data_IF_862920410082
#
_entry.id   IF_862920410082
#
_cell.length_a   1.000
_cell.length_b   1.000
_cell.length_c   1.000
_cell.angle_alpha   90.00
_cell.angle_beta   90.00
_cell.angle_gamma   90.00
#
_symmetry.space_group_name_H-M   'P 1'
#
loop_
_entity.id
_entity.type
_entity.pdbx_description
1 polymer ?
#
# COMPACT_ATOMS: atom_id res chain seq x y z
N UNK A 1 -59.12 -18.77 16.40
CA UNK A 1 -60.26 -17.83 17.46
C UNK A 1 -59.71 -18.74 18.52
N UNK A 2 -59.82 -18.28 20.05
CA UNK A 2 -58.85 -17.32 20.36
C UNK A 2 -57.88 -17.05 21.80
N UNK A 3 -57.45 -16.78 22.09
CA UNK A 3 -56.85 -15.53 23.55
C UNK A 3 -56.49 -16.35 24.24
N UNK A 4 -55.72 -15.87 24.87
CA UNK A 4 -55.67 -15.47 26.23
C UNK A 4 -53.86 -14.72 26.43
N UNK A 5 -53.56 -13.88 26.41
CA UNK A 5 -53.34 -12.42 27.16
C UNK A 5 -52.70 -12.96 29.18
N UNK A 6 -51.40 -12.54 29.46
CA UNK A 6 -51.21 -11.69 30.20
C UNK A 6 -50.08 -10.94 30.35
N UNK A 7 -49.97 -10.03 29.90
CA UNK A 7 -49.61 -8.56 30.90
C UNK A 7 -47.74 -8.74 31.43
N UNK A 8 -46.84 -8.06 31.08
CA UNK A 8 -46.42 -6.39 31.73
C UNK A 8 -44.92 -6.77 32.68
N UNK A 9 -43.86 -6.35 32.61
CA UNK A 9 -43.74 -5.16 32.56
C UNK A 9 -41.89 -4.74 32.43
N UNK A 10 -41.47 -3.19 32.02
CA UNK A 10 -40.65 -2.99 31.58
C UNK A 10 -39.31 -2.64 32.90
N UNK A 11 -38.60 -1.89 32.69
CA UNK A 11 -37.62 -1.03 32.44
C UNK A 11 -36.81 -0.59 31.66
N UNK A 12 -36.97 0.43 30.73
CA UNK A 12 -36.93 1.64 31.38
C UNK A 12 -34.74 2.47 31.33
N UNK A 13 -34.46 3.08 30.09
CA UNK A 13 -33.52 3.65 30.53
C UNK A 13 -32.75 4.02 29.31
N UNK A 14 -32.52 4.96 28.10
CA UNK A 14 -32.63 6.14 27.90
C UNK A 14 -30.79 6.44 27.44
N UNK A 15 -30.78 6.66 26.14
CA UNK A 15 -29.73 7.46 25.37
C UNK A 15 -29.55 7.57 24.18
N UNK A 16 -30.36 8.41 23.65
CA UNK A 16 -30.29 9.66 23.40
C UNK A 16 -29.30 9.75 21.82
N UNK A 17 -29.49 10.90 21.00
CA UNK A 17 -29.26 10.75 20.01
C UNK A 17 -28.03 11.55 19.36
N UNK A 18 -27.01 10.70 18.32
CA UNK A 18 -26.73 11.00 17.91
C UNK A 18 -26.52 10.69 15.54
N UNK A 19 -26.65 11.43 14.95
CA UNK A 19 -26.40 11.55 13.82
C UNK A 19 -25.04 11.61 13.16
N UNK A 20 -24.63 10.46 12.66
CA UNK A 20 -23.00 10.35 11.79
C UNK A 20 -23.60 11.58 10.91
N UNK A 21 -22.65 13.15 10.75
CA UNK A 21 -22.41 13.95 9.89
C UNK A 21 -21.18 13.36 9.06
N UNK A 22 -22.00 13.12 7.90
CA UNK A 22 -20.73 12.78 6.92
C UNK A 22 -19.54 14.02 6.83
N UNK A 23 -18.77 14.01 7.24
CA UNK A 23 -17.61 14.87 7.00
C UNK A 23 -16.92 14.18 5.92
N UNK A 24 -16.61 15.18 4.73
CA UNK A 24 -15.98 15.07 3.53
C UNK A 24 -14.52 14.39 4.11
N UNK A 25 -14.11 13.39 3.24
CA UNK A 25 -12.94 12.82 3.00
C UNK A 25 -12.52 13.30 1.84
N UNK A 26 -11.96 14.24 1.54
CA UNK A 26 -11.47 14.84 0.40
C UNK A 26 -9.84 14.03 0.67
N UNK A 27 -9.43 12.85 0.28
CA UNK A 27 -8.72 12.39 0.00
C UNK A 27 -7.88 12.63 -1.49
N UNK A 28 -7.22 13.66 -1.52
CA UNK A 28 -6.06 14.43 -2.27
C UNK A 28 -5.15 13.26 -2.45
N UNK A 29 -4.80 12.72 -3.78
CA UNK A 29 -3.63 12.08 -4.98
C UNK A 29 -2.68 12.48 -4.83
N UNK A 30 -1.85 12.92 -4.01
CA UNK A 30 -0.50 13.27 -4.33
C UNK A 30 0.63 12.68 -5.53
N UNK A 31 -0.02 12.50 -6.31
CA UNK A 31 0.51 12.12 -7.81
C UNK A 31 2.58 12.40 -7.53
N UNK A 32 3.50 12.02 -6.94
CA UNK A 32 4.73 12.14 -7.10
C UNK A 32 5.33 12.11 -8.49
N UNK A 33 5.21 13.66 -8.46
CA UNK A 33 5.88 14.49 -10.31
C UNK A 33 7.49 13.98 -10.09
N UNK A 34 7.90 13.33 -10.52
CA UNK A 34 9.48 13.29 -11.14
C UNK A 34 9.53 13.48 -12.73
N UNK A 35 9.76 15.17 -13.24
CA UNK A 35 9.66 15.28 -14.39
C UNK A 35 11.25 15.90 -14.66
N UNK A 36 11.87 15.61 -15.90
CA UNK A 36 12.90 15.36 -16.77
C UNK A 36 13.78 14.50 -17.28
N UNK A 37 14.57 14.66 -18.30
CA UNK A 37 13.92 14.62 -20.14
C UNK A 37 14.32 14.05 -20.92
N UNK A 38 13.30 13.15 -21.75
CA UNK A 38 14.12 12.52 -23.07
C UNK A 38 13.00 13.00 -24.14
N UNK A 39 13.38 13.56 -24.77
CA UNK A 39 13.06 14.03 -26.19
C UNK A 39 12.62 12.64 -27.28
N UNK A 40 11.67 12.71 -28.37
CA UNK A 40 11.91 12.62 -29.53
C UNK A 40 11.41 13.70 -30.55
N UNK A 41 12.52 13.90 -31.15
CA UNK A 41 13.15 14.80 -32.20
C UNK A 41 11.62 15.38 -33.06
N UNK A 42 11.09 16.32 -33.04
CA UNK A 42 10.31 16.85 -33.74
C UNK A 42 10.83 17.93 -34.95
N UNK A 43 10.94 17.88 -36.26
CA UNK A 43 11.80 18.52 -36.95
C UNK A 43 10.53 19.63 -37.19
N UNK A 44 11.24 21.02 -37.40
CA UNK A 44 10.28 22.02 -37.58
C UNK A 44 9.63 22.47 -38.93
N UNK A 45 8.76 22.55 -39.57
CA UNK A 45 8.15 23.35 -40.55
C UNK A 45 7.59 24.78 -41.10
N UNK A 46 8.28 25.74 -40.47
CA UNK A 46 7.98 27.09 -40.12
C UNK A 46 6.90 27.06 -40.79
N UNK A 47 5.84 28.57 -40.62
CA UNK A 47 5.05 29.87 -40.96
C UNK A 47 6.67 30.60 -41.89
N UNK A 48 5.71 30.26 -43.12
CA UNK A 48 6.67 31.46 -43.73
C UNK A 48 5.14 31.96 -45.37
N UNK A 49 4.89 33.42 -45.41
CA UNK A 49 3.85 33.97 -46.13
C UNK A 49 4.71 33.76 -47.38
N UNK A 50 3.67 33.33 -48.60
CA UNK A 50 3.62 33.04 -49.91
C UNK A 50 2.22 33.80 -50.77
N UNK A 51 2.52 35.05 -50.62
CA UNK A 51 1.51 36.02 -52.07
C UNK A 51 2.22 35.22 -53.49
N UNK A 52 0.93 35.25 -54.44
CA UNK A 52 0.60 35.07 -55.65
C UNK A 52 2.28 34.26 -56.54
N UNK A 53 1.38 33.91 -57.52
CA UNK A 53 0.70 33.66 -58.45
C UNK A 53 0.42 32.52 -59.32
N UNK A 54 -1.03 32.83 -60.41
CA UNK A 54 -1.06 32.07 -61.34
C UNK A 54 -2.50 30.93 -61.66
N UNK A 55 -3.36 32.28 -61.71
CA UNK A 55 -4.89 31.54 -62.54
C UNK A 55 -4.63 30.96 -63.41
N UNK A 56 -5.95 30.17 -64.75
CA UNK A 56 -7.09 30.90 -64.75
C UNK A 56 -8.16 29.72 -64.20
N UNK A 57 -8.85 30.09 -64.06
CA UNK A 57 -10.70 29.52 -64.89
C UNK A 57 -10.54 28.31 -65.29
N UNK A 58 -11.49 27.20 -64.95
CA UNK A 58 -12.38 26.60 -65.94
C UNK A 58 -13.78 26.24 -65.23
N UNK A 59 -14.88 27.35 -65.22
CA UNK A 59 -16.47 26.90 -65.33
C UNK A 59 -16.91 25.76 -65.59
N UNK A 60 -16.89 25.04 -64.64
CA UNK A 60 -18.34 24.18 -64.41
C UNK A 60 -19.63 24.54 -64.06
N UNK A 61 -20.40 25.27 -64.34
CA UNK A 61 -21.64 25.32 -64.18
C UNK A 61 -22.52 23.44 -63.50
N UNK A 62 -22.03 23.19 -62.63
CA UNK A 62 -22.50 22.42 -62.08
C UNK A 62 -24.21 22.32 -61.80
N UNK A 63 -24.62 21.83 -63.03
CA UNK A 63 -26.24 22.10 -63.00
C UNK A 63 -26.78 22.07 -60.67
N UNK A 64 -27.27 23.43 -60.70
CA UNK A 64 -27.84 23.44 -59.43
C UNK A 64 -28.13 21.70 -58.75
N UNK A 65 -28.86 21.21 -59.98
CA UNK A 65 -28.81 19.20 -59.13
C UNK A 65 -27.44 19.05 -58.57
N UNK A 66 -26.33 18.98 -59.29
CA UNK A 66 -25.61 18.24 -59.16
C UNK A 66 -24.62 18.77 -57.84
N UNK A 67 -24.63 20.42 -57.47
CA UNK A 67 -24.26 20.60 -55.96
C UNK A 67 -24.84 20.55 -55.14
N UNK A 68 -26.45 20.39 -55.33
CA UNK A 68 -27.38 19.94 -54.41
C UNK A 68 -27.30 18.18 -54.39
N UNK A 69 -26.83 17.51 -54.90
CA UNK A 69 -26.36 16.33 -54.79
C UNK A 69 -25.03 16.03 -53.83
N UNK A 70 -24.03 16.53 -53.91
CA UNK A 70 -22.95 16.73 -52.95
C UNK A 70 -23.03 17.10 -51.89
N UNK A 71 -24.41 18.28 -51.69
CA UNK A 71 -24.45 18.53 -50.17
C UNK A 71 -25.43 17.86 -49.82
N UNK A 72 -26.11 17.45 -50.16
CA UNK A 72 -27.06 16.16 -49.59
C UNK A 72 -25.67 15.12 -49.00
N UNK A 73 -25.16 14.29 -50.08
CA UNK A 73 -23.93 13.42 -49.60
C UNK A 73 -22.40 13.94 -48.35
N UNK A 74 -22.41 15.04 -48.42
CA UNK A 74 -21.88 15.59 -47.22
C UNK A 74 -22.42 15.43 -46.22
N UNK A 75 -24.50 16.09 -46.28
CA UNK A 75 -24.92 16.23 -44.99
C UNK A 75 -25.15 14.53 -44.65
N UNK A 76 -25.41 13.63 -45.66
CA UNK A 76 -24.97 12.68 -45.12
C UNK A 76 -23.62 11.90 -44.35
N UNK A 77 -23.00 12.01 -44.85
CA UNK A 77 -21.96 12.04 -44.14
C UNK A 77 -21.49 12.47 -42.61
N UNK A 78 -22.16 13.88 -42.55
CA UNK A 78 -22.12 14.75 -41.43
C UNK A 78 -23.46 13.76 -40.53
N UNK A 79 -24.39 13.44 -40.79
CA UNK A 79 -25.22 12.54 -40.00
C UNK A 79 -24.85 11.24 -39.93
N UNK A 80 -24.06 10.60 -40.52
CA UNK A 80 -23.24 9.42 -40.35
C UNK A 80 -21.91 9.57 -39.32
N UNK A 81 -21.26 10.40 -39.29
CA UNK A 81 -20.16 10.82 -38.40
C UNK A 81 -20.76 11.88 -37.14
N UNK A 82 -21.90 11.67 -37.09
CA UNK A 82 -22.65 12.27 -36.10
C UNK A 82 -23.39 11.32 -35.21
N UNK A 83 -24.09 10.32 -36.06
CA UNK A 83 -24.33 8.71 -35.53
C UNK A 83 -23.29 7.75 -34.82
N UNK A 84 -22.31 8.16 -35.05
CA UNK A 84 -21.04 7.36 -35.03
C UNK A 84 -20.16 7.84 -33.80
N UNK A 85 -20.34 9.14 -33.72
CA UNK A 85 -19.83 10.05 -32.33
C UNK A 85 -21.12 9.47 -31.39
N UNK A 86 -22.13 9.70 -31.67
CA UNK A 86 -23.28 9.60 -30.56
C UNK A 86 -22.80 8.57 -29.85
N UNK A 87 -22.69 6.85 -31.04
CA UNK A 87 -22.62 5.68 -30.59
C UNK A 87 -21.37 5.06 -29.44
N UNK A 88 -20.14 5.49 -30.36
CA UNK A 88 -18.81 5.96 -29.38
C UNK A 88 -18.74 6.58 -28.30
N UNK A 89 -19.74 8.04 -28.04
CA UNK A 89 -19.80 8.24 -26.75
C UNK A 89 -20.65 7.30 -25.43
N UNK A 90 -21.52 6.98 -26.33
CA UNK A 90 -22.95 5.52 -25.47
C UNK A 90 -21.67 4.60 -24.89
N UNK A 91 -21.08 4.31 -25.87
CA UNK A 91 -20.01 2.56 -25.65
C UNK A 91 -18.96 3.50 -24.42
N UNK A 92 -17.96 4.62 -24.88
CA UNK A 92 -17.58 5.00 -23.92
C UNK A 92 -18.16 4.86 -22.27
N UNK A 93 -18.72 5.87 -22.42
CA UNK A 93 -19.41 6.20 -21.14
C UNK A 93 -19.96 5.09 -20.69
N UNK A 94 -20.37 3.94 -21.42
CA UNK A 94 -20.73 2.46 -20.45
C UNK A 94 -19.61 2.24 -20.26
N UNK A 95 -18.54 1.95 -20.65
CA UNK A 95 -17.24 1.24 -20.53
C UNK A 95 -16.70 2.31 -18.92
N UNK A 96 -16.76 3.30 -19.05
CA UNK A 96 -16.55 4.18 -18.08
C UNK A 96 -17.14 3.71 -16.73
N UNK A 97 -18.43 4.00 -16.76
CA UNK A 97 -19.49 3.30 -15.53
C UNK A 97 -18.60 1.67 -15.01
N UNK A 98 -18.59 0.40 -16.12
CA UNK A 98 -18.49 -0.47 -15.72
C UNK A 98 -16.73 -0.50 -14.90
N UNK A 99 -16.00 0.17 -15.82
CA UNK A 99 -14.98 0.83 -15.00
C UNK A 99 -14.65 0.84 -13.51
N UNK A 100 -15.63 2.26 -13.35
CA UNK A 100 -15.94 2.24 -11.97
C UNK A 100 -16.88 1.12 -11.05
N UNK A 101 -17.43 0.98 -11.69
CA UNK A 101 -18.24 0.08 -10.69
C UNK A 101 -17.25 -1.79 -10.29
N UNK A 102 -16.36 -1.82 -11.40
CA UNK A 102 -15.46 -2.86 -11.16
C UNK A 102 -14.10 -2.86 -10.10
N UNK A 103 -14.59 -3.65 -9.12
CA UNK A 103 -13.88 -3.82 -8.03
C UNK A 103 -12.12 -4.08 -8.27
N UNK A 104 -10.86 -3.69 -8.08
CA UNK A 104 -10.19 -3.69 -8.36
C UNK A 104 -9.58 -5.17 -7.93
N UNK A 105 -9.63 -5.10 -6.57
CA UNK A 105 -9.78 -6.64 -5.31
C UNK A 105 -10.19 -7.56 -6.26
N UNK A 106 -11.46 -7.57 -6.72
CA UNK A 106 -11.90 -8.96 -7.59
C UNK A 106 -11.39 -9.03 -8.92
N UNK A 107 -10.82 -7.98 -9.80
CA UNK A 107 -10.12 -8.10 -10.73
C UNK A 107 -8.83 -9.03 -10.33
N UNK A 108 -8.18 -8.51 -9.23
CA UNK A 108 -7.13 -9.05 -9.02
C UNK A 108 -7.35 -10.75 -8.95
N UNK A 109 -8.34 -10.97 -7.81
CA UNK A 109 -8.54 -12.48 -7.91
C UNK A 109 -9.08 -13.16 -8.97
N UNK A 110 -9.88 -12.58 -10.12
CA UNK A 110 -10.05 -13.21 -10.88
C UNK A 110 -9.07 -13.48 -12.14
N UNK A 111 -7.90 -12.27 -12.02
CA UNK A 111 -7.03 -12.51 -12.82
C UNK A 111 -5.96 -14.01 -12.23
N UNK A 112 -5.69 -14.03 -10.98
CA UNK A 112 -5.49 -15.12 -10.11
C UNK A 112 -5.88 -16.45 -10.58
N UNK A 113 -7.17 -16.81 -10.46
CA UNK A 113 -7.90 -17.59 -10.60
C UNK A 113 -7.97 -18.13 -11.98
N UNK A 114 -7.83 -16.90 -12.95
CA UNK A 114 -7.20 -17.57 -14.47
C UNK A 114 -6.04 -18.13 -14.72
N UNK A 115 -5.09 -17.32 -13.87
CA UNK A 115 -3.89 -18.10 -13.96
C UNK A 115 -3.15 -19.59 -13.61
N UNK A 116 -4.13 -19.47 -12.31
CA UNK A 116 -4.38 -20.96 -11.83
C UNK A 116 -4.69 -21.87 -13.13
N UNK A 117 -5.79 -21.40 -13.21
CA UNK A 117 -6.25 -22.53 -14.85
C UNK A 117 -5.35 -22.56 -15.48
N UNK A 118 -5.34 -21.42 -16.08
CA UNK A 118 -4.22 -21.77 -17.44
C UNK A 118 -3.03 -22.40 -16.95
N UNK A 119 -2.28 -22.20 -16.03
CA UNK A 119 -1.44 -23.61 -15.40
C UNK A 119 -1.60 -24.72 -15.27
N UNK A 120 -2.72 -25.43 -14.70
CA UNK A 120 -3.65 -26.37 -14.77
C UNK A 120 -3.58 -27.40 -15.76
N UNK A 121 -4.44 -26.47 -17.16
CA UNK A 121 -4.70 -26.86 -18.02
C UNK A 121 -2.99 -27.18 -18.83
N UNK A 122 -2.22 -26.10 -19.04
CA UNK A 122 -1.09 -26.55 -19.69
C UNK A 122 -0.36 -27.48 -18.93
N UNK A 123 -0.59 -27.68 -17.71
CA UNK A 123 0.22 -29.00 -16.69
C UNK A 123 -0.44 -30.03 -17.79
N UNK A 124 -1.59 -30.66 -18.04
CA UNK A 124 -2.50 -31.71 -18.05
C UNK A 124 -2.31 -31.81 -19.72
N UNK A 125 -2.11 -31.03 -20.54
CA UNK A 125 -2.04 -30.60 -22.01
C UNK A 125 -0.31 -31.48 -22.08
N UNK A 126 0.23 -31.29 -20.81
CA UNK A 126 1.75 -31.83 -21.12
C UNK A 126 2.02 -32.91 -20.53
N UNK A 127 1.08 -33.81 -19.96
CA UNK A 127 1.06 -34.82 -19.31
C UNK A 127 0.52 -35.36 -20.46
N UNK A 128 -0.37 -35.16 -20.65
CA UNK A 128 -1.73 -35.91 -21.70
C UNK A 128 -0.88 -36.46 -23.26
N UNK A 129 0.93 -35.35 -23.14
CA UNK A 129 1.62 -35.15 -24.25
C UNK A 129 2.52 -36.29 -24.40
N UNK A 130 2.52 -36.80 -22.34
CA UNK A 130 3.67 -37.59 -22.09
C UNK A 130 5.17 -36.79 -21.47
N UNK A 131 5.02 -35.67 -21.31
CA UNK A 131 6.31 -34.98 -21.10
C UNK A 131 6.23 -34.64 -19.60
N UNK A 132 7.69 -34.59 -18.79
CA UNK A 132 7.26 -33.99 -17.67
C UNK A 132 6.94 -32.32 -17.04
N UNK A 133 5.98 -32.16 -16.98
CA UNK A 133 5.67 -30.32 -16.68
C UNK A 133 6.50 -29.62 -15.78
N UNK A 134 7.36 -30.38 -14.71
CA UNK A 134 7.92 -29.37 -13.84
C UNK A 134 9.54 -29.49 -14.55
N UNK A 135 9.88 -30.41 -15.44
CA UNK A 135 11.10 -30.26 -16.26
C UNK A 135 11.16 -29.97 -16.61
N UNK A 136 10.11 -29.18 -17.89
CA UNK A 136 10.28 -28.15 -18.97
C UNK A 136 10.01 -27.14 -18.44
N UNK A 137 9.43 -26.64 -17.09
CA UNK A 137 9.73 -25.71 -16.37
C UNK A 137 10.72 -25.31 -16.29
N UNK A 138 11.12 -26.33 -15.17
CA UNK A 138 12.78 -26.04 -14.77
C UNK A 138 14.14 -25.57 -15.74
N UNK A 139 13.66 -25.86 -16.67
CA UNK A 139 14.76 -25.36 -17.93
C UNK A 139 14.37 -24.02 -18.45
N UNK A 140 13.52 -23.37 -17.75
CA UNK A 140 13.15 -21.95 -18.03
C UNK A 140 13.50 -21.31 -16.49
N UNK A 141 13.84 -21.48 -15.78
CA UNK A 141 14.15 -21.23 -14.71
C UNK A 141 15.88 -20.78 -15.12
N UNK A 142 16.00 -19.13 -15.09
CA UNK A 142 16.69 -18.22 -14.96
C UNK A 142 17.63 -18.25 -13.70
N UNK A 143 18.92 -17.69 -13.77
CA UNK A 143 19.97 -17.55 -12.52
C UNK A 143 19.19 -16.50 -11.63
N UNK A 144 19.08 -15.53 -12.46
CA UNK A 144 18.72 -14.59 -11.54
C UNK A 144 17.47 -14.52 -10.86
N UNK A 145 16.33 -15.46 -11.42
CA UNK A 145 14.49 -15.77 -10.51
C UNK A 145 15.19 -16.37 -9.72
N UNK A 146 15.94 -17.96 -9.91
CA UNK A 146 16.64 -19.18 -8.67
C UNK A 146 17.01 -17.77 -7.40
N UNK A 147 18.14 -17.24 -7.73
CA UNK A 147 18.68 -16.66 -6.60
C UNK A 147 17.82 -15.54 -6.09
N UNK A 148 16.69 -14.93 -6.62
CA UNK A 148 15.84 -13.92 -6.05
C UNK A 148 14.81 -14.74 -5.43
N UNK A 149 14.47 -16.14 -6.00
CA UNK A 149 13.67 -17.45 -4.98
C UNK A 149 14.32 -17.78 -3.82
N UNK A 150 16.03 -17.76 -3.84
CA UNK A 150 16.49 -18.41 -2.55
C UNK A 150 16.62 -17.40 -1.31
N UNK A 151 16.90 -16.03 -2.01
CA UNK A 151 16.98 -15.19 -0.92
C UNK A 151 15.53 -14.66 -0.21
N UNK A 152 14.37 -14.95 -1.46
CA UNK A 152 12.68 -14.85 -0.28
C UNK A 152 12.50 -15.61 0.43
N UNK A 153 13.26 -17.33 0.17
CA UNK A 153 13.30 -18.05 1.14
C UNK A 153 14.03 -18.03 2.53
N UNK A 154 15.36 -17.52 2.67
CA UNK A 154 16.32 -17.72 3.15
C UNK A 154 15.55 -16.40 4.50
N UNK A 155 14.77 -15.22 3.73
CA UNK A 155 14.26 -14.55 4.10
C UNK A 155 12.93 -14.38 5.41
N UNK A 156 12.82 -15.90 4.69
CA UNK A 156 11.38 -16.44 5.05
C UNK A 156 11.56 -17.28 6.44
N UNK A 157 12.78 -18.04 6.05
CA UNK A 157 13.73 -18.84 7.18
C UNK A 157 14.10 -18.03 8.22
N UNK A 158 14.60 -16.99 7.96
CA UNK A 158 15.05 -16.18 9.23
C UNK A 158 14.45 -15.32 9.72
N UNK A 159 12.89 -15.13 9.26
CA UNK A 159 12.02 -14.49 10.28
C UNK A 159 10.85 -15.76 10.90
N UNK A 160 11.42 -16.83 10.61
CA UNK A 160 10.30 -18.12 11.01
C UNK A 160 11.74 -18.34 12.39
N UNK A 161 13.11 -18.00 12.24
CA UNK A 161 13.63 -18.05 13.54
C UNK A 161 13.94 -17.68 14.55
N UNK A 162 13.47 -16.00 13.99
CA UNK A 162 13.17 -14.90 14.95
C UNK A 162 12.18 -14.64 15.64
N UNK A 163 11.20 -15.65 15.76
CA UNK A 163 10.06 -15.36 16.17
C UNK A 163 10.25 -15.88 17.23
N UNK A 164 10.95 -16.99 17.72
CA UNK A 164 11.67 -17.09 19.14
C UNK A 164 12.08 -15.95 20.10
N UNK A 165 11.80 -15.50 21.28
CA UNK A 165 12.10 -14.92 22.50
C UNK A 165 13.70 -15.45 22.72
N UNK A 166 15.00 -14.55 22.27
CA UNK A 166 16.06 -15.42 22.49
C UNK A 166 17.08 -14.24 23.42
N UNK A 167 16.99 -12.97 23.17
CA UNK A 167 17.71 -12.19 23.94
C UNK A 167 16.92 -10.39 24.15
N UNK A 168 16.69 -10.09 25.31
CA UNK A 168 16.34 -8.54 25.09
C UNK A 168 16.87 -7.51 24.15
N UNK A 169 18.08 -7.72 23.47
CA UNK A 169 18.43 -6.88 22.57
C UNK A 169 18.28 -7.15 20.94
N UNK A 170 18.07 -7.92 21.26
CA UNK A 170 17.32 -8.39 19.86
C UNK A 170 16.13 -8.09 19.63
N UNK A 171 15.10 -8.27 20.89
CA UNK A 171 13.46 -8.30 21.00
C UNK A 171 13.79 -6.74 20.75
N UNK A 172 14.53 -5.76 21.18
CA UNK A 172 14.48 -4.19 21.12
C UNK A 172 14.69 -3.61 19.95
N UNK A 173 15.42 -4.38 19.15
CA UNK A 173 16.21 -4.24 18.14
C UNK A 173 14.81 -4.51 16.82
N UNK A 174 13.90 -5.75 17.10
CA UNK A 174 13.14 -5.77 16.11
C UNK A 174 11.70 -4.79 16.50
N UNK A 175 11.61 -4.51 17.88
CA UNK A 175 10.68 -3.22 18.12
C UNK A 175 11.12 -1.62 17.40
N UNK A 176 12.19 -1.75 17.35
CA UNK A 176 13.31 -0.68 16.82
C UNK A 176 12.70 -0.46 15.38
N UNK A 177 13.00 -1.18 14.79
CA UNK A 177 12.59 -1.90 13.55
C UNK A 177 11.51 -1.53 12.89
N UNK A 178 10.49 -2.13 13.59
CA UNK A 178 9.15 -1.81 13.53
C UNK A 178 8.71 -0.76 13.51
N UNK A 179 8.94 0.33 14.72
CA UNK A 179 8.55 1.45 14.91
C UNK A 179 9.42 2.56 13.73
N UNK A 180 10.48 2.12 13.04
CA UNK A 180 11.43 3.01 11.68
C UNK A 180 10.31 2.88 10.70
N UNK A 181 9.97 1.68 10.73
CA UNK A 181 8.77 1.30 9.36
C UNK A 181 7.74 2.02 9.46
N UNK A 182 7.13 2.09 10.83
CA UNK A 182 5.78 3.07 11.20
C UNK A 182 6.31 4.49 11.13
N UNK A 183 7.25 4.47 11.04
CA UNK A 183 7.67 6.34 11.24
C UNK A 183 7.17 6.74 9.67
N UNK A 184 6.85 8.41 9.86
CA UNK A 184 6.37 8.76 8.69
C UNK A 184 7.16 10.55 8.53
N UNK A 185 8.43 10.89 8.19
CA UNK A 185 9.10 11.53 8.15
C UNK A 185 8.05 12.62 7.37
N UNK A 186 8.13 14.28 7.99
CA UNK A 186 7.36 15.29 7.29
C UNK A 186 8.48 16.04 6.72
N UNK A 187 8.46 15.54 5.33
CA UNK A 187 10.25 16.48 4.50
C UNK A 187 9.79 18.14 4.10
N UNK A 188 8.59 18.63 4.15
CA UNK A 188 8.48 20.03 4.27
C UNK A 188 9.08 20.22 5.47
N UNK A 189 8.62 19.82 6.65
CA UNK A 189 8.95 21.01 7.63
C UNK A 189 10.56 20.33 8.03
N UNK A 190 11.01 19.67 7.61
CA UNK A 190 12.73 19.47 7.37
C UNK A 190 13.20 20.31 6.74
N UNK A 191 12.77 20.22 5.47
CA UNK A 191 13.33 21.41 4.29
C UNK A 191 13.44 22.89 4.92
N UNK A 192 12.32 23.67 5.53
CA UNK A 192 12.12 24.30 5.96
C UNK A 192 13.05 24.78 7.55
N UNK A 193 13.21 24.05 8.42
CA UNK A 193 14.65 23.62 9.51
C UNK A 193 15.75 23.49 9.12
N UNK A 194 15.82 23.64 7.74
CA UNK A 194 16.91 22.82 6.99
C UNK A 194 17.76 24.66 6.68
N UNK A 195 16.06 25.09 6.05
CA UNK A 195 17.19 26.66 5.31
C UNK A 195 17.15 27.52 6.53
N UNK A 196 16.00 27.78 7.39
CA UNK A 196 16.59 28.31 8.56
C UNK A 196 18.14 28.18 9.32
N UNK A 197 18.62 27.00 9.54
CA UNK A 197 19.71 26.83 10.00
C UNK A 197 20.78 27.12 9.34
N UNK A 198 20.59 26.98 7.74
CA UNK A 198 21.63 27.45 6.88
C UNK A 198 21.30 28.77 6.71
N UNK A 199 20.32 29.77 6.82
CA UNK A 199 19.93 31.48 7.29
C UNK A 199 21.01 31.96 8.52
N UNK A 200 20.55 31.17 9.66
CA UNK A 200 21.58 31.60 10.96
C UNK A 200 23.05 31.48 10.97
N UNK A 201 23.42 30.70 10.26
CA UNK A 201 24.60 29.85 10.04
C UNK A 201 25.30 31.29 9.06
N UNK A 202 24.12 31.59 8.15
CA UNK A 202 25.09 32.63 7.55
C UNK A 202 25.29 34.27 7.65
N UNK A 203 24.39 34.03 8.69
CA UNK A 203 24.12 35.43 9.70
C UNK A 203 25.26 35.15 11.03
N UNK A 204 25.67 34.34 11.18
CA UNK A 204 26.32 34.10 12.31
C UNK A 204 27.91 34.00 11.49
N UNK A 205 28.10 34.36 10.27
CA UNK A 205 29.43 33.97 9.75
C UNK A 205 30.24 32.51 9.40
N UNK A 206 29.54 31.44 10.04
CA UNK A 206 29.46 30.20 10.05
C UNK A 206 29.80 29.45 8.65
N UNK A 207 29.17 29.98 7.49
CA UNK A 207 29.64 29.50 6.24
C UNK A 207 30.87 29.25 6.17
N UNK A 208 31.83 28.53 6.12
CA UNK A 208 33.09 28.38 4.90
C UNK A 208 32.98 28.41 3.89
N UNK A 209 33.18 28.80 2.75
CA UNK A 209 33.44 28.41 1.08
C UNK A 209 34.74 27.57 1.42
N UNK A 210 34.25 26.27 0.98
CA UNK A 210 35.48 25.24 0.21
C UNK A 210 35.35 25.33 -0.79
N UNK A 211 36.65 25.56 -1.46
CA UNK A 211 36.66 24.39 -2.99
C UNK A 211 36.69 23.02 -3.06
N UNK A 212 35.57 22.51 -3.49
CA UNK A 212 35.29 20.80 -4.00
C UNK A 212 36.31 20.80 -5.06
N UNK A 213 37.38 19.47 -5.28
CA UNK A 213 37.91 18.36 -5.94
C UNK A 213 37.70 19.29 -7.19
N UNK A 214 36.28 19.17 -7.84
CA UNK A 214 36.18 19.88 -9.00
C UNK A 214 35.92 21.06 -9.29
N UNK A 215 36.37 21.63 -8.26
CA UNK A 215 36.59 23.46 -8.47
C UNK A 215 35.02 24.26 -8.14
N UNK A 216 34.14 23.23 -8.03
CA UNK A 216 33.37 23.64 -7.11
C UNK A 216 32.98 24.51 -5.43
N UNK A 217 32.68 25.79 -5.43
CA UNK A 217 33.03 26.47 -4.49
C UNK A 217 31.56 26.36 -3.57
N UNK A 218 31.90 25.30 -2.97
CA UNK A 218 30.35 24.97 -1.77
C UNK A 218 31.06 25.12 -0.51
N UNK A 219 29.26 26.25 -0.15
CA UNK A 219 29.32 27.12 1.54
C UNK A 219 29.17 25.22 2.69
N UNK A 220 29.83 25.07 3.03
CA UNK A 220 30.12 24.03 4.63
C UNK A 220 29.80 24.92 5.67
N UNK A 221 28.75 24.44 6.50
CA UNK A 221 28.64 25.13 7.59
C UNK A 221 29.50 24.40 8.67
N UNK A 222 30.55 24.80 9.22
CA UNK A 222 31.76 24.62 10.09
C UNK A 222 31.33 24.46 11.99
N UNK A 223 30.17 25.34 11.75
CA UNK A 223 29.73 24.83 13.37
C UNK A 223 28.70 24.55 13.65
N UNK A 224 28.31 23.22 12.28
CA UNK A 224 27.19 22.44 12.80
C UNK A 224 26.04 23.30 13.37
N UNK A 225 25.38 23.56 12.72
CA UNK A 225 24.36 24.42 12.80
C UNK A 225 23.04 23.65 12.87
N UNK A 226 23.01 23.22 11.07
CA UNK A 226 22.19 22.04 10.34
C UNK A 226 22.40 20.74 10.76
N UNK A 227 24.04 20.51 10.65
CA UNK A 227 24.58 19.10 10.44
C UNK A 227 25.19 18.81 11.61
N UNK A 228 24.81 18.43 12.83
CA UNK A 228 25.77 18.62 14.06
C UNK A 228 27.60 17.97 13.99
N UNK A 229 28.08 18.26 14.45
CA UNK A 229 29.32 17.75 14.84
C UNK A 229 29.54 17.52 16.23
N UNK A 230 30.09 16.54 16.40
CA UNK A 230 30.33 15.88 17.80
C UNK A 230 30.69 17.07 18.78
N UNK A 231 30.87 18.23 18.61
CA UNK A 231 31.43 19.16 19.64
C UNK A 231 30.55 20.33 19.42
N UNK A 232 28.87 20.51 18.79
CA UNK A 232 28.07 21.16 18.45
C UNK A 232 27.13 21.19 19.59
N UNK A 233 26.82 21.98 20.42
CA UNK A 233 25.74 22.15 21.49
C UNK A 233 24.56 22.68 20.87
N UNK A 234 24.08 22.89 20.14
CA UNK A 234 22.95 23.46 19.75
C UNK A 234 21.66 22.60 19.59
N UNK A 235 21.55 21.39 19.75
CA UNK A 235 20.53 20.21 19.95
C UNK A 235 19.53 20.94 21.81
N UNK A 236 20.61 21.44 22.36
CA UNK A 236 20.24 21.33 24.07
C UNK A 236 18.95 23.14 23.95
N UNK A 237 18.73 23.80 23.28
CA UNK A 237 18.31 24.82 22.90
C UNK A 237 17.66 24.81 22.18
N UNK A 238 17.04 23.65 21.42
CA UNK A 238 15.84 23.03 20.44
C UNK A 238 14.09 22.97 21.29
N UNK A 239 13.57 23.57 21.36
CA UNK A 239 12.66 23.38 21.58
C UNK A 239 11.54 23.00 20.64
N UNK A 240 10.66 21.53 20.31
CA UNK A 240 10.30 21.31 19.61
C UNK A 240 8.81 21.32 19.84
N UNK A 241 8.35 21.27 18.71
CA UNK A 241 6.61 21.80 19.16
C UNK A 241 5.86 20.74 19.41
N UNK A 242 5.17 21.25 19.95
CA UNK A 242 3.77 20.36 20.91
C UNK A 242 3.27 19.53 19.90
N UNK A 243 2.63 20.26 18.99
CA UNK A 243 2.40 18.75 17.93
C UNK A 243 3.21 17.64 17.59
N UNK A 244 4.10 17.48 17.89
CA UNK A 244 5.54 16.77 17.41
C UNK A 244 5.47 16.35 19.17
N UNK A 245 5.82 16.34 19.77
CA UNK A 245 5.56 15.99 21.48
C UNK A 245 4.20 15.02 21.31
N UNK A 246 3.39 15.38 21.23
CA UNK A 246 1.91 14.99 20.95
C UNK A 246 1.82 13.64 20.02
N UNK A 247 2.18 13.56 18.99
CA UNK A 247 2.61 12.84 18.18
C UNK A 247 3.28 11.50 18.78
N UNK A 248 4.34 11.86 19.55
CA UNK A 248 5.32 10.89 20.14
C UNK A 248 4.25 10.05 21.19
N UNK A 249 3.87 11.13 22.30
CA UNK A 249 3.41 10.23 22.85
C UNK A 249 2.13 9.66 22.30
N UNK A 250 1.09 10.26 21.65
CA UNK A 250 0.54 8.95 20.62
C UNK A 250 0.71 7.48 20.51
N UNK A 251 2.34 7.47 19.92
CA UNK A 251 2.79 6.39 19.38
C UNK A 251 2.96 5.90 20.58
N UNK A 252 3.53 6.08 21.29
CA UNK A 252 3.93 5.71 22.81
C UNK A 252 2.94 4.76 23.61
N UNK A 253 1.64 5.48 23.81
CA UNK A 253 0.30 4.85 24.52
C UNK A 253 -0.25 3.51 22.98
N UNK A 254 0.24 3.97 21.53
CA UNK A 254 -0.30 3.22 20.76
C UNK A 254 1.21 1.95 21.47
N UNK A 255 1.90 2.10 21.41
CA UNK A 255 2.56 0.65 21.38
C UNK A 255 2.26 0.07 22.80
N UNK A 256 2.43 0.52 23.93
CA UNK A 256 1.86 -0.09 25.42
C UNK A 256 0.32 -0.58 24.87
N UNK A 257 -0.13 -0.06 24.26
CA UNK A 257 -1.81 -0.86 24.48
C UNK A 257 -1.48 -2.11 23.18
N UNK A 258 -1.13 -1.97 21.81
CA UNK A 258 -0.30 -3.33 21.36
C UNK A 258 0.23 -4.08 22.24
N UNK A 259 0.87 -4.03 23.22
CA UNK A 259 1.70 -4.75 24.28
C UNK A 259 0.64 -5.59 24.69
N UNK A 260 -0.26 -5.06 25.78
CA UNK A 260 -1.23 -4.72 26.55
C UNK A 260 -2.24 -5.75 26.11
N UNK A 261 -2.75 -5.77 24.82
CA UNK A 261 -3.72 -6.31 24.17
C UNK A 261 -2.80 -7.96 23.69
N UNK A 262 -2.17 -8.00 23.30
CA UNK A 262 -1.30 -8.91 22.90
C UNK A 262 -1.15 -10.05 24.36
N UNK A 263 -0.55 -9.49 25.03
CA UNK A 263 -0.56 -9.84 26.51
C UNK A 263 -2.02 -10.57 27.05
N UNK A 264 -3.45 -9.95 26.85
CA UNK A 264 -4.56 -10.00 26.96
C UNK A 264 -5.15 -11.38 26.14
N UNK A 265 -4.86 -11.21 24.93
CA UNK A 265 -5.34 -12.21 23.90
C UNK A 265 -4.68 -13.59 24.40
N UNK A 266 -3.40 -13.73 24.96
CA UNK A 266 -2.33 -14.99 25.14
C UNK A 266 -3.32 -15.57 26.38
N UNK A 267 -4.13 -14.81 27.33
CA UNK A 267 -4.55 -14.87 28.52
C UNK A 267 -6.22 -15.34 28.31
N UNK A 268 -6.51 -15.27 27.38
CA UNK A 268 -7.67 -15.57 26.90
C UNK A 268 -8.04 -17.04 27.00
N UNK A 269 -9.31 -17.14 27.72
CA UNK A 269 -9.59 -18.99 27.95
C UNK A 269 -10.18 -19.60 26.40
N UNK A 270 -9.59 -20.59 25.82
CA UNK A 270 -10.57 -21.23 25.07
C UNK A 270 -12.13 -22.00 26.09
N UNK A 271 -13.15 -21.37 25.46
CA UNK A 271 -14.17 -21.53 26.27
C UNK A 271 -14.75 -23.33 26.20
N UNK A 272 -14.07 -23.96 25.37
CA UNK A 272 -14.02 -25.35 24.81
C UNK A 272 -13.23 -26.46 25.92
N UNK A 273 -12.71 -25.81 26.21
CA UNK A 273 -11.60 -26.63 27.40
C UNK A 273 -12.17 -27.07 28.56
N UNK A 274 -11.33 -28.66 29.02
CA UNK A 274 -12.34 -29.08 30.26
C UNK A 274 -11.37 -28.23 31.59
N UNK A 275 -12.31 -27.92 32.51
CA UNK A 275 -11.74 -26.86 33.77
C UNK A 275 -10.78 -27.60 34.51
N UNK A 276 -9.41 -27.74 34.36
CA UNK A 276 -8.40 -28.71 35.60
C UNK A 276 -8.50 -27.98 36.77
N UNK A 277 -8.81 -26.56 36.93
CA UNK A 277 -8.20 -25.94 38.24
C UNK A 277 -9.40 -25.06 38.65
N UNK A 278 -8.74 -24.75 39.81
CA UNK A 278 -10.11 -24.33 41.43
C UNK A 278 -9.95 -22.81 41.13
N UNK A 279 -8.73 -21.93 40.93
CA UNK A 279 -8.30 -20.70 40.95
C UNK A 279 -7.31 -20.36 39.75
N UNK A 280 -7.33 -19.17 39.80
CA UNK A 280 -6.22 -18.46 38.80
C UNK A 280 -5.14 -18.58 38.89
N UNK A 281 -4.17 -19.00 39.81
CA UNK A 281 -2.93 -19.01 40.23
C UNK A 281 -2.75 -20.97 39.91
N UNK A 282 -3.39 -21.65 40.13
CA UNK A 282 -3.40 -22.91 39.96
C UNK A 282 -3.72 -23.68 38.60
N UNK A 283 -4.53 -22.43 38.07
CA UNK A 283 -4.70 -21.93 36.43
C UNK A 283 -3.24 -21.85 35.27
N UNK A 284 -2.55 -20.90 36.18
CA UNK A 284 -0.93 -20.82 35.53
C UNK A 284 -0.10 -22.00 35.81
N UNK A 285 -0.03 -22.26 37.06
CA UNK A 285 0.53 -23.11 37.51
C UNK A 285 0.22 -24.66 37.12
N UNK A 286 -0.60 -24.96 36.28
CA UNK A 286 -1.23 -25.60 35.54
C UNK A 286 -0.70 -25.89 34.33
N UNK A 287 -1.09 -24.87 33.72
CA UNK A 287 -0.79 -23.86 32.07
C UNK A 287 1.02 -24.20 32.25
N UNK A 288 2.02 -24.35 33.20
CA UNK A 288 3.22 -23.98 33.22
C UNK A 288 3.57 -25.37 32.97
N UNK A 289 3.06 -26.64 33.99
CA UNK A 289 3.14 -27.85 33.86
C UNK A 289 3.10 -28.55 32.66
N UNK A 290 1.41 -27.88 32.00
CA UNK A 290 1.54 -28.45 30.64
C UNK A 290 2.37 -28.49 29.49
N UNK A 291 3.23 -26.96 29.79
CA UNK A 291 4.19 -26.86 28.63
C UNK A 291 5.81 -27.27 29.10
N UNK A 292 5.52 -28.29 30.22
CA UNK A 292 7.14 -29.01 30.56
C UNK A 292 6.77 -30.01 30.20
N UNK A 293 5.92 -30.61 30.83
CA UNK A 293 5.37 -32.39 31.26
C UNK A 293 4.74 -33.01 30.21
N UNK A 294 3.48 -32.03 29.14
CA UNK A 294 2.56 -32.51 28.52
C UNK A 294 3.37 -33.37 27.36
N UNK A 295 4.51 -33.32 26.86
CA UNK A 295 5.46 -33.72 26.09
C UNK A 295 5.90 -35.63 26.47
N UNK A 296 5.99 -35.42 28.21
CA UNK A 296 6.33 -36.86 28.44
C UNK A 296 5.06 -37.97 28.80
N UNK A 297 3.87 -36.98 29.40
CA UNK A 297 2.99 -37.66 30.14
C UNK A 297 1.63 -37.71 29.18
N UNK A 298 1.67 -37.16 28.08
CA UNK A 298 0.93 -37.58 26.43
C UNK A 298 0.06 -39.07 26.68
N UNK A 299 0.89 -40.03 26.90
CA UNK A 299 0.18 -41.43 26.79
C UNK A 299 -0.34 -41.56 28.19
N UNK A 300 -0.21 -41.34 29.60
CA UNK A 300 -0.87 -41.25 30.74
C UNK A 300 -2.10 -40.69 30.60
N UNK A 301 -2.34 -39.18 29.81
CA UNK A 301 -3.11 -38.53 29.76
C UNK A 301 -4.38 -39.40 28.33
N UNK A 302 -3.59 -39.73 27.72
CA UNK A 302 -4.25 -40.26 26.83
C UNK A 302 -5.24 -41.84 27.18
N UNK A 303 -4.60 -42.64 28.14
CA UNK A 303 -5.39 -43.47 28.58
C UNK A 303 -5.94 -43.16 29.99
N UNK A 304 -6.12 -42.00 30.39
CA UNK A 304 -7.07 -41.86 31.78
C UNK A 304 -7.99 -40.98 30.35
N UNK A 305 -8.12 -40.21 29.46
CA UNK A 305 -9.50 -40.20 28.44
C UNK A 305 -10.11 -41.45 27.42
N UNK A 306 -9.19 -42.72 27.39
CA UNK A 306 -9.81 -44.17 27.11
C UNK A 306 -10.26 -44.86 27.88
N UNK A 307 -10.09 -44.54 29.47
CA UNK A 307 -10.95 -44.98 30.74
C UNK A 307 -9.88 -45.63 31.56
N UNK A 308 -8.94 -45.38 31.88
CA UNK A 308 -7.53 -46.23 31.97
C UNK A 308 -7.56 -47.52 31.89
N UNK A 309 -7.54 -47.89 30.29
CA UNK A 309 -6.70 -49.11 30.20
C UNK A 309 -5.23 -48.96 29.59
N UNK A 310 -4.85 -50.00 30.61
CA UNK A 310 -3.20 -49.95 29.87
C UNK A 310 -3.25 -50.99 28.39
#
# INVERSE_FOLDING_TARGET
>A
MPDQDNQQHHPSSSSELATPVAIQDEAGVQVVSSKSPISPKENPVSNTASTLSADPEKNKTTDAASRTREMRDRFKALQARAKNAAEKNLRETAAESKRLATDPSLLSSISRKHAFASHNLLKADTEAQGEDFERKRAWDWTVDESEKWDKRMEKKQRHRDDTAFQDYRQDARKIYKRQMRQMQPDLEAYEKEKILAVEKAAASGGLQIVEAEDGELVAVDKNGTFYSTADSVDFAENKPDRAAVDRLVADLRKAEEIRLKKRKDRGRDDEEADVTYINDKNKKFNQQLARFYNKYTAEIRDSFERGTMI
#
